data_IF_667409295303
#
_entry.id   IF_667409295303
#
_cell.length_a   1.000
_cell.length_b   1.000
_cell.length_c   1.000
_cell.angle_alpha   90.00
_cell.angle_beta   90.00
_cell.angle_gamma   90.00
#
_symmetry.space_group_name_H-M   'P 1'
#
loop_
_entity.id
_entity.type
_entity.pdbx_description
1 polymer ?
#
# COMPACT_ATOMS: atom_id res chain seq x y z
N UNK A 1 20.64 -2.51 -11.81
CA UNK A 1 20.12 -4.14 -12.40
C UNK A 1 18.10 -3.68 -12.78
N UNK A 2 17.71 -4.33 -13.72
CA UNK A 2 16.87 -4.29 -14.42
C UNK A 2 15.78 -5.99 -13.55
N UNK A 3 14.82 -5.58 -12.69
CA UNK A 3 14.19 -7.07 -12.37
C UNK A 3 12.49 -6.99 -12.71
N UNK A 4 12.46 -8.09 -12.79
CA UNK A 4 10.86 -8.41 -14.07
C UNK A 4 10.07 -7.44 -12.83
N UNK A 5 8.82 -6.80 -13.64
CA UNK A 5 7.64 -6.44 -12.89
C UNK A 5 6.94 -7.49 -11.74
N UNK A 6 6.69 -6.90 -10.25
CA UNK A 6 6.49 -7.34 -9.29
C UNK A 6 7.76 -8.85 -9.15
N UNK A 7 8.75 -8.34 -8.77
CA UNK A 7 10.04 -9.60 -8.35
C UNK A 7 9.85 -10.07 -7.61
N UNK A 8 10.33 -11.45 -7.75
CA UNK A 8 10.26 -12.34 -6.88
C UNK A 8 11.13 -12.75 -6.04
N UNK A 9 10.78 -13.86 -5.19
CA UNK A 9 12.22 -13.91 -3.88
C UNK A 9 13.66 -14.05 -4.32
N UNK A 10 14.01 -14.94 -5.50
CA UNK A 10 15.11 -15.26 -6.19
C UNK A 10 15.28 -13.93 -6.56
N UNK A 11 14.75 -12.81 -7.52
CA UNK A 11 15.27 -11.75 -7.84
C UNK A 11 15.62 -10.90 -6.83
N UNK A 12 15.28 -10.88 -5.82
CA UNK A 12 15.82 -9.83 -4.63
C UNK A 12 16.69 -10.53 -3.49
N UNK A 13 16.79 -11.48 -3.59
CA UNK A 13 17.79 -12.26 -2.38
C UNK A 13 19.07 -12.11 -2.48
N UNK A 14 19.67 -11.82 -3.83
CA UNK A 14 20.78 -11.32 -4.32
C UNK A 14 21.30 -9.81 -3.86
N UNK A 15 20.69 -9.08 -4.75
CA UNK A 15 20.23 -7.67 -4.20
C UNK A 15 20.22 -7.12 -2.81
N UNK A 16 19.41 -7.46 -1.84
CA UNK A 16 19.40 -6.92 -0.68
C UNK A 16 20.44 -7.86 0.16
N UNK A 17 21.17 -8.77 0.18
CA UNK A 17 22.11 -9.59 0.79
C UNK A 17 23.17 -8.57 1.26
N UNK A 18 23.51 -7.45 0.09
CA UNK A 18 24.52 -6.68 0.25
C UNK A 18 24.59 -5.13 0.63
N UNK A 19 22.95 -5.02 1.21
CA UNK A 19 22.80 -3.53 1.56
C UNK A 19 23.68 -3.00 2.30
N UNK A 20 24.32 -3.44 3.34
CA UNK A 20 25.18 -3.21 4.89
C UNK A 20 25.03 -1.66 4.52
N UNK A 21 23.85 -0.74 4.96
CA UNK A 21 23.72 0.52 5.03
C UNK A 21 23.30 1.15 4.32
N UNK A 22 23.43 0.60 2.73
CA UNK A 22 22.87 1.25 1.95
C UNK A 22 21.39 1.35 1.51
N UNK A 23 21.10 2.21 0.65
CA UNK A 23 19.91 2.70 0.32
C UNK A 23 19.27 2.06 -1.02
N UNK A 24 18.07 1.49 -0.61
CA UNK A 24 17.22 0.77 -2.19
C UNK A 24 16.18 1.93 -2.48
N UNK A 25 16.66 1.80 -4.12
CA UNK A 25 15.67 2.76 -4.89
C UNK A 25 14.84 1.62 -5.74
N UNK A 26 13.56 1.70 -5.42
CA UNK A 26 12.70 1.34 -6.04
C UNK A 26 12.08 1.98 -7.30
N UNK A 27 12.40 1.98 -8.74
CA UNK A 27 11.71 2.21 -9.64
C UNK A 27 10.68 1.52 -10.66
N UNK A 28 9.59 2.13 -10.68
CA UNK A 28 8.65 1.01 -11.05
C UNK A 28 6.89 1.35 -10.46
N UNK A 29 5.81 0.29 -10.27
CA UNK A 29 4.54 0.57 -10.05
C UNK A 29 4.38 0.23 -8.57
N UNK A 30 3.37 0.62 -7.78
CA UNK A 30 3.01 0.38 -6.55
C UNK A 30 3.10 -0.57 -6.32
N UNK A 31 2.67 -1.95 -6.65
CA UNK A 31 3.00 -3.14 -6.36
C UNK A 31 4.70 -3.83 -6.76
N UNK A 32 5.39 -2.70 -7.78
CA UNK A 32 6.67 -3.50 -7.54
C UNK A 32 7.06 -2.94 -5.90
N UNK A 33 7.00 -1.64 -5.43
CA UNK A 33 7.58 -1.69 -4.33
C UNK A 33 6.72 -2.74 -3.44
N UNK A 34 5.46 -2.54 -3.14
CA UNK A 34 5.28 -3.66 -2.59
C UNK A 34 5.75 -5.25 -2.45
N UNK A 35 5.96 -5.60 -3.38
CA UNK A 35 6.92 -6.88 -3.55
C UNK A 35 8.14 -7.12 -2.65
N UNK A 36 9.00 -5.66 -2.90
CA UNK A 36 10.19 -4.82 -2.41
C UNK A 36 10.06 -5.19 -0.95
N UNK A 37 9.33 -4.11 -0.77
CA UNK A 37 8.94 -4.07 1.11
C UNK A 37 8.56 -5.48 1.94
N UNK A 38 7.22 -6.00 0.84
CA UNK A 38 7.55 -7.57 1.39
C UNK A 38 8.26 -8.44 1.55
N UNK A 39 9.28 -8.32 0.60
CA UNK A 39 10.29 -9.21 0.83
C UNK A 39 11.70 -8.77 1.67
N UNK A 40 12.01 -7.30 2.14
CA UNK A 40 12.60 -6.46 3.47
C UNK A 40 11.93 -6.96 4.49
N UNK A 41 10.26 -7.48 4.78
CA UNK A 41 9.52 -7.35 5.51
C UNK A 41 9.98 -9.07 6.12
N UNK A 42 10.01 -10.14 5.16
CA UNK A 42 10.45 -11.40 5.68
C UNK A 42 11.89 -11.77 5.90
N UNK A 43 13.01 -10.86 5.28
CA UNK A 43 14.13 -10.27 5.61
C UNK A 43 14.53 -10.21 6.96
N UNK A 44 13.96 -9.73 7.69
CA UNK A 44 13.74 -9.08 8.83
C UNK A 44 14.69 -8.11 8.65
N UNK A 45 14.71 -6.68 7.83
CA UNK A 45 15.37 -5.34 7.65
C UNK A 45 14.10 -4.67 6.98
N UNK A 46 13.16 -4.91 7.38
CA UNK A 46 12.26 -3.42 7.03
C UNK A 46 12.62 -2.26 7.43
N UNK A 47 12.26 -2.30 8.46
CA UNK A 47 12.88 -1.27 9.36
C UNK A 47 14.46 -0.66 9.04
N UNK A 48 15.49 -1.26 8.98
CA UNK A 48 16.71 -0.72 8.57
C UNK A 48 17.14 0.11 7.51
N UNK A 49 16.30 -0.62 6.10
CA UNK A 49 16.79 -0.49 4.72
C UNK A 49 15.69 0.84 4.28
N UNK A 50 16.45 2.08 4.31
CA UNK A 50 15.80 3.58 3.76
C UNK A 50 15.49 2.94 2.19
N UNK A 51 13.89 3.17 1.88
CA UNK A 51 13.44 2.92 0.65
C UNK A 51 13.35 4.41 -0.47
N UNK A 52 13.96 4.74 -1.19
CA UNK A 52 13.00 5.48 -2.16
C UNK A 52 12.28 5.16 -3.23
N UNK A 53 11.66 5.89 -3.70
CA UNK A 53 10.31 5.35 -4.74
C UNK A 53 10.15 6.38 -5.69
N UNK A 54 10.72 5.99 -7.19
CA UNK A 54 10.39 6.46 -8.68
C UNK A 54 9.24 6.11 -9.06
N UNK A 55 8.16 6.16 -9.18
CA UNK A 55 7.14 5.62 -10.10
C UNK A 55 7.14 5.80 -11.52
N UNK A 56 6.54 4.86 -11.95
CA UNK A 56 6.73 4.75 -13.40
C UNK A 56 5.17 5.23 -13.78
N UNK A 57 4.37 5.52 -13.05
CA UNK A 57 3.10 6.03 -12.90
C UNK A 57 2.43 7.74 -12.59
N UNK A 58 2.66 8.21 -13.24
CA UNK A 58 1.55 9.92 -13.22
C UNK A 58 0.97 9.40 -12.01
N UNK A 59 -0.08 8.10 -12.33
CA UNK A 59 -1.45 7.61 -11.07
C UNK A 59 -0.90 7.24 -9.83
N UNK A 60 0.28 6.78 -9.82
CA UNK A 60 0.68 6.51 -8.68
C UNK A 60 -0.02 6.71 -7.08
N UNK A 61 -0.69 6.08 -6.38
CA UNK A 61 -1.13 6.12 -5.20
C UNK A 61 -0.05 6.60 -3.77
N UNK A 62 0.86 5.11 -4.08
CA UNK A 62 1.95 6.12 -3.14
C UNK A 62 2.54 7.16 -3.32
N UNK A 63 2.49 7.78 -4.50
CA UNK A 63 3.16 9.27 -4.57
C UNK A 63 2.21 10.23 -4.39
N UNK A 64 0.98 9.82 -4.85
CA UNK A 64 0.19 10.92 -3.61
C UNK A 64 -0.30 11.03 -2.43
N UNK A 65 -0.06 9.25 -1.40
CA UNK A 65 -0.05 9.82 -0.56
C UNK A 65 0.73 10.62 0.41
N UNK A 66 2.01 9.95 0.06
CA UNK A 66 3.64 10.34 0.75
C UNK A 66 4.10 12.09 0.12
N UNK A 67 3.24 12.97 -1.00
CA UNK A 67 3.77 14.22 -1.81
C UNK A 67 4.76 13.65 -2.42
N UNK A 68 5.44 11.95 -2.85
CA UNK A 68 6.60 12.22 -3.87
C UNK A 68 6.34 13.22 -5.29
N UNK A 69 7.71 13.55 -5.77
CA UNK A 69 7.55 13.73 -7.06
C UNK A 69 7.23 13.28 -8.15
N UNK A 70 5.77 13.83 -8.67
CA UNK A 70 5.94 12.94 -10.04
C UNK A 70 6.46 13.11 -11.51
N UNK A 71 7.44 13.92 -11.38
CA UNK A 71 8.78 14.45 -12.41
C UNK A 71 9.55 13.14 -11.96
N UNK A 72 10.32 12.09 -13.21
CA UNK A 72 10.68 11.07 -12.84
C UNK A 72 12.32 11.49 -12.51
N UNK A 73 12.75 12.89 -12.86
CA UNK A 73 14.06 13.48 -12.45
C UNK A 73 14.61 13.79 -10.95
N UNK A 74 12.95 14.83 -10.92
CA UNK A 74 13.13 14.76 -9.02
C UNK A 74 12.68 13.78 -8.45
N UNK A 75 11.95 12.87 -8.91
CA UNK A 75 11.35 11.49 -7.56
C UNK A 75 13.04 11.02 -7.23
N UNK A 76 13.74 10.71 -8.86
CA UNK A 76 15.08 10.02 -8.09
C UNK A 76 15.62 10.87 -7.83
N UNK A 77 16.09 12.06 -8.04
CA UNK A 77 17.24 12.62 -6.70
C UNK A 77 16.58 12.98 -5.31
N UNK A 78 15.47 12.67 -5.26
CA UNK A 78 14.83 12.88 -4.10
C UNK A 78 14.99 11.28 -3.27
N UNK A 79 14.39 10.16 -4.39
CA UNK A 79 15.17 8.88 -3.89
C UNK A 79 16.65 8.04 -3.27
N UNK A 80 17.22 9.19 -4.08
CA UNK A 80 18.75 9.14 -4.30
C UNK A 80 19.54 9.92 -2.97
N UNK A 81 18.27 10.77 -2.45
CA UNK A 81 19.32 12.21 -1.22
C UNK A 81 18.53 12.31 -0.25
N UNK A 82 17.72 12.21 -0.29
CA UNK A 82 16.06 12.78 0.71
C UNK A 82 16.59 11.86 2.28
N UNK A 83 16.26 12.40 3.29
CA UNK A 83 15.52 11.83 4.35
C UNK A 83 14.59 10.66 4.44
N UNK A 84 15.05 9.90 5.27
CA UNK A 84 14.25 9.06 5.55
C UNK A 84 13.07 9.47 6.26
N UNK A 85 12.21 8.77 6.50
CA UNK A 85 10.64 9.24 7.62
C UNK A 85 9.82 7.86 7.50
N UNK A 86 9.50 7.65 8.76
CA UNK A 86 8.90 6.37 8.99
C UNK A 86 7.75 6.29 8.77
N UNK A 87 7.02 5.39 7.82
CA UNK A 87 5.84 5.54 7.31
C UNK A 87 5.00 3.79 7.36
N UNK A 88 3.72 3.89 7.91
CA UNK A 88 3.05 2.35 8.61
C UNK A 88 3.18 1.73 7.21
N UNK A 89 3.52 0.34 7.80
CA UNK A 89 3.23 -0.39 6.81
C UNK A 89 1.63 -1.56 6.63
N UNK A 90 1.31 -1.60 6.16
CA UNK A 90 -0.12 -1.78 6.16
C UNK A 90 -0.34 -3.77 5.38
N UNK A 91 -0.42 -4.41 6.11
CA UNK A 91 -0.72 -5.87 5.65
C UNK A 91 -2.17 -6.42 5.69
N UNK A 92 -2.22 -7.29 4.97
CA UNK A 92 -3.44 -8.64 4.88
C UNK A 92 -3.29 -9.37 5.52
N UNK A 93 -5.11 -10.67 5.69
CA UNK A 93 -4.55 -12.00 5.90
C UNK A 93 -4.18 -13.12 5.48
N UNK A 94 -3.70 -12.28 4.16
CA UNK A 94 -3.25 -13.42 2.51
C UNK A 94 -1.65 -13.13 3.23
N UNK A 95 -1.13 -12.30 4.13
CA UNK A 95 0.01 -12.75 3.97
C UNK A 95 0.86 -11.20 3.27
N UNK A 96 -0.22 -10.52 2.46
CA UNK A 96 0.66 -9.29 1.65
C UNK A 96 0.71 -8.43 2.03
N UNK A 97 1.32 -7.32 1.81
CA UNK A 97 1.61 -5.92 2.15
C UNK A 97 0.98 -4.80 1.29
N UNK A 98 0.17 -3.65 1.69
CA UNK A 98 -0.82 -3.01 0.61
C UNK A 98 0.19 -1.40 0.94
N UNK A 99 0.55 -1.09 0.13
CA UNK A 99 1.59 0.37 -0.22
C UNK A 99 0.99 1.58 -0.54
N UNK A 100 0.25 1.69 -1.24
CA UNK A 100 -0.89 2.90 -2.03
C UNK A 100 -2.23 2.47 -1.72
N UNK A 101 -2.69 1.54 -2.72
CA UNK A 101 -4.66 1.63 -2.60
C UNK A 101 -5.04 -0.05 -2.97
N UNK A 102 -5.61 -0.19 -1.53
CA UNK A 102 -6.95 -1.97 -1.58
C UNK A 102 -7.68 -1.39 -2.13
N UNK A 103 -8.85 -2.61 -2.79
CA UNK A 103 -9.96 -2.27 -3.09
C UNK A 103 -10.64 -3.42 -3.22
N UNK A 104 -11.84 -3.40 -2.79
CA UNK A 104 -12.93 -4.15 -2.90
C UNK A 104 -14.10 -3.93 -3.73
N UNK A 105 -14.73 -4.72 -4.81
CA UNK A 105 -16.04 -4.02 -5.47
C UNK A 105 -16.22 -5.53 -6.36
N UNK A 106 -17.90 -5.53 -6.36
CA UNK A 106 -18.36 -4.93 -5.85
C UNK A 106 -18.25 -5.17 -4.23
N UNK A 107 -19.14 -4.58 -3.29
CA UNK A 107 -19.34 -5.29 -2.25
C UNK A 107 -20.54 -5.17 -1.39
N UNK A 108 -20.99 -6.60 -1.39
CA UNK A 108 -22.09 -6.51 0.06
C UNK A 108 -22.27 -7.55 1.02
N UNK A 109 -21.98 -6.53 2.61
CA UNK A 109 -21.74 -7.14 3.60
C UNK A 109 -21.37 -5.98 4.40
N UNK A 110 -20.52 -6.72 5.57
CA UNK A 110 -20.30 -5.64 6.58
C UNK A 110 -19.21 -5.45 7.05
N UNK A 111 -18.65 -4.00 7.21
CA UNK A 111 -17.09 -3.18 7.26
C UNK A 111 -17.02 -3.12 8.38
N UNK A 112 -16.03 -3.02 9.25
CA UNK A 112 -15.04 -2.73 10.26
C UNK A 112 -14.28 -1.89 10.35
N UNK A 113 -14.10 -0.58 10.77
CA UNK A 113 -12.44 0.33 10.93
C UNK A 113 -12.71 0.14 12.73
N UNK A 114 -11.73 -0.94 12.68
CA UNK A 114 -11.65 -1.04 14.50
C UNK A 114 -12.98 -1.45 15.00
N UNK A 115 -13.42 -0.40 16.01
CA UNK A 115 -14.60 -1.15 16.50
C UNK A 115 -15.61 0.06 15.90
N UNK A 116 -15.86 1.04 15.03
CA UNK A 116 -16.53 1.09 13.61
C UNK A 116 -17.36 0.49 12.74
N UNK A 117 -18.40 0.58 12.51
CA UNK A 117 -18.73 -0.08 11.25
C UNK A 117 -19.65 1.04 10.53
N UNK A 118 -18.24 0.77 9.36
CA UNK A 118 -18.04 1.53 8.15
C UNK A 118 -19.11 1.57 7.12
N UNK A 119 -19.57 0.00 6.78
CA UNK A 119 -20.31 -0.24 6.00
C UNK A 119 -21.28 -1.67 6.49
N UNK A 120 -22.53 -1.11 6.03
CA UNK A 120 -23.61 -2.24 6.16
C UNK A 120 -24.34 -2.50 5.11
N UNK A 121 -24.01 -3.40 4.40
CA UNK A 121 -25.15 -4.03 2.79
C UNK A 121 -24.24 -3.51 1.73
N UNK A 122 -25.23 -2.95 0.99
CA UNK A 122 -24.69 -2.90 -0.31
C UNK A 122 -23.70 -1.26 -0.45
N UNK A 123 -22.51 -1.40 -0.88
CA UNK A 123 -21.89 -0.28 -1.64
C UNK A 123 -20.96 -0.82 -3.34
N UNK A 124 -20.72 0.20 -4.21
CA UNK A 124 -19.96 0.30 -5.04
C UNK A 124 -18.55 -0.01 -5.01
N UNK A 125 -18.08 0.21 -3.95
CA UNK A 125 -16.57 0.08 -3.65
C UNK A 125 -16.15 0.01 -2.11
N UNK A 126 -15.36 -0.37 -2.03
CA UNK A 126 -14.62 0.41 -0.53
C UNK A 126 -13.21 0.16 -1.13
N UNK A 127 -12.35 1.63 -0.46
CA UNK A 127 -11.05 1.70 -0.65
C UNK A 127 -10.64 2.07 0.68
N UNK A 128 -8.45 1.09 1.13
CA UNK A 128 -8.53 1.48 1.79
C UNK A 128 -6.90 1.59 1.38
N UNK A 129 -6.29 2.97 1.91
CA UNK A 129 -5.14 3.35 2.07
C UNK A 129 -4.43 3.28 3.27
N UNK A 130 -3.09 3.12 3.03
CA UNK A 130 -2.01 3.84 4.53
C UNK A 130 -2.21 5.21 5.15
N UNK A 131 -2.54 5.26 5.91
CA UNK A 131 -2.85 6.89 6.79
C UNK A 131 -1.53 6.75 7.43
N UNK A 132 -0.63 7.92 7.79
CA UNK A 132 0.41 8.21 8.59
C UNK A 132 0.21 8.58 10.20
N UNK A 133 -1.22 8.83 10.41
CA UNK A 133 -1.16 8.96 11.71
C UNK A 133 -2.03 7.82 12.40
N UNK A 134 -2.99 7.01 12.11
CA UNK A 134 -3.88 6.49 12.73
C UNK A 134 -3.21 4.63 12.44
N UNK A 135 -2.21 4.55 10.91
CA UNK A 135 -2.22 3.14 10.02
C UNK A 135 -2.66 3.17 8.46
N UNK A 136 -3.89 3.10 8.84
CA UNK A 136 -4.53 3.28 7.48
C UNK A 136 -6.52 4.13 7.62
N UNK A 137 -6.66 4.47 6.45
CA UNK A 137 -7.82 4.89 6.31
C UNK A 137 -8.58 4.21 5.62
N UNK A 138 -9.83 3.72 5.14
CA UNK A 138 -11.27 3.42 4.88
C UNK A 138 -11.93 4.63 4.10
N UNK A 139 -12.27 4.37 2.75
CA UNK A 139 -13.70 5.08 1.93
C UNK A 139 -14.51 4.03 1.60
N UNK A 140 -16.01 4.13 1.94
CA UNK A 140 -16.89 3.48 1.29
C UNK A 140 -17.56 4.47 0.15
N UNK A 141 -17.59 3.76 -0.95
CA UNK A 141 -18.62 4.82 -1.85
C UNK A 141 -19.58 3.53 -2.39
N UNK A 142 -21.05 4.81 -2.41
CA UNK A 142 -21.92 4.55 -3.37
C UNK A 142 -22.20 4.98 -4.51
N UNK A 143 -22.90 4.24 -5.33
CA UNK A 143 -23.68 4.64 -6.34
C UNK A 143 -24.69 5.95 -6.49
N UNK A 144 -24.75 6.75 -6.57
CA UNK A 144 -25.85 8.00 -7.18
C UNK A 144 -26.10 8.66 -8.47
N UNK A 145 -26.85 9.30 -8.61
CA UNK A 145 -27.14 10.02 -9.87
C UNK A 145 -26.50 10.31 -10.49
N UNK A 146 -25.31 10.83 -9.61
CA UNK A 146 -24.49 11.67 -10.48
C UNK A 146 -23.04 10.83 -10.59
N UNK A 147 -22.96 10.18 -10.57
CA UNK A 147 -21.89 8.67 -10.29
C UNK A 147 -21.32 8.20 -8.74
N UNK A 148 -20.10 7.59 -8.74
CA UNK A 148 -19.74 7.53 -7.42
C UNK A 148 -19.56 8.20 -6.54
N UNK A 149 -20.01 8.50 -5.06
CA UNK A 149 -19.38 9.20 -4.21
C UNK A 149 -18.85 8.65 -2.99
N UNK A 150 -18.39 8.92 -1.92
CA UNK A 150 -17.50 8.55 -0.84
C UNK A 150 -19.09 8.95 0.06
N UNK A 151 -19.60 7.97 0.66
CA UNK A 151 -20.68 8.44 1.40
C UNK A 151 -20.14 7.79 3.26
N UNK A 152 -19.27 7.20 3.67
CA UNK A 152 -18.07 7.10 4.66
C UNK A 152 -17.00 7.28 4.66
N UNK A 153 -15.75 7.83 5.94
CA UNK A 153 -14.78 7.78 6.07
C UNK A 153 -14.63 7.67 6.95
N UNK A 154 -13.25 6.38 7.52
CA UNK A 154 -12.50 6.36 8.79
C UNK A 154 -11.39 6.04 8.13
N UNK A 155 -10.49 6.61 9.75
CA UNK A 155 -9.31 5.93 9.95
C UNK A 155 -8.62 5.21 11.52
N UNK A 156 -8.48 4.27 10.71
CA UNK A 156 -7.48 3.33 12.42
C UNK A 156 -6.81 2.52 12.19
N UNK A 157 -6.23 1.37 13.00
CA UNK A 157 -5.37 0.08 12.94
C UNK A 157 -6.00 -0.93 11.91
N UNK A 158 -7.21 -1.07 11.99
CA UNK A 158 -7.18 -2.58 11.15
C UNK A 158 -8.81 -1.87 10.31
N UNK A 159 -8.86 -2.88 9.18
CA UNK A 159 -10.13 -2.98 8.31
C UNK A 159 -10.40 -4.36 8.20
N UNK A 160 -11.61 -4.74 8.89
CA UNK A 160 -11.60 -6.05 8.45
C UNK A 160 -13.59 -5.94 7.84
N UNK A 161 -13.43 -6.70 6.91
CA UNK A 161 -14.80 -6.99 6.13
C UNK A 161 -15.14 -8.44 5.91
N UNK A 162 -16.86 -9.14 5.87
CA UNK A 162 -17.41 -10.20 5.60
C UNK A 162 -18.50 -9.58 4.85
N UNK A 163 -18.37 -10.37 3.54
CA UNK A 163 -19.36 -10.25 2.51
C UNK A 163 -19.50 -11.40 1.57
N UNK A 164 -20.88 -11.14 0.40
CA UNK A 164 -20.46 -11.72 -0.66
C UNK A 164 -19.46 -12.20 -1.25
N UNK A 165 -18.76 -13.29 -1.94
CA UNK A 165 -17.28 -13.80 -2.29
C UNK A 165 -17.53 -12.48 -3.59
N UNK A 166 -16.24 -11.64 -3.34
CA UNK A 166 -15.74 -10.41 -4.07
C UNK A 166 -14.78 -10.29 -4.42
N UNK A 167 -14.17 -9.46 -5.21
CA UNK A 167 -12.59 -9.45 -5.70
C UNK A 167 -12.18 -8.70 -5.06
N UNK A 168 -10.46 -8.71 -4.91
CA UNK A 168 -10.00 -7.74 -3.67
C UNK A 168 -8.72 -7.41 -5.00
N UNK A 169 -8.61 -6.32 -4.36
CA UNK A 169 -7.17 -5.67 -5.47
C UNK A 169 -6.10 -4.88 -4.47
N UNK A 170 -4.81 -5.00 -4.64
CA UNK A 170 -3.87 -4.48 -4.12
C UNK A 170 -3.25 -3.79 -5.23
N UNK A 171 -2.45 -2.67 -4.87
CA UNK A 171 -1.87 -1.43 -5.74
C UNK A 171 -2.20 -1.44 -6.97
N UNK A 172 -3.24 -1.93 -7.95
CA UNK A 172 -3.74 -2.08 -9.33
C UNK A 172 -3.39 -3.29 -9.57
N UNK A 173 -3.31 -4.32 -8.16
CA UNK A 173 -3.39 -5.74 -9.06
C UNK A 173 -4.31 -6.69 -8.19
N UNK A 174 -5.06 -7.76 -9.04
CA UNK A 174 -5.97 -8.58 -8.48
C UNK A 174 -5.71 -9.71 -7.73
N UNK A 175 -5.89 -9.80 -6.96
CA UNK A 175 -5.55 -11.14 -5.75
C UNK A 175 -6.25 -12.08 -5.77
N UNK A 176 -7.22 -12.20 -5.36
CA UNK A 176 -8.52 -13.54 -5.34
C UNK A 176 -9.80 -12.97 -4.58
N UNK A 177 -10.73 -13.85 -5.19
CA UNK A 177 -12.52 -13.67 -4.91
C UNK A 177 -12.40 -14.31 -3.52
N UNK A 178 -12.98 -13.38 -2.20
CA UNK A 178 -13.02 -13.80 -0.83
C UNK A 178 -14.41 -13.53 -0.84
N UNK A 179 -14.97 -14.08 0.79
CA UNK A 179 -15.91 -13.36 1.68
C UNK A 179 -15.61 -12.85 2.67
N UNK A 180 -13.92 -12.44 2.82
CA UNK A 180 -13.90 -12.09 3.83
C UNK A 180 -12.26 -11.66 3.86
N UNK A 181 -11.84 -10.45 4.45
CA UNK A 181 -10.47 -9.89 4.40
C UNK A 181 -10.75 -8.82 5.24
N UNK A 182 -8.97 -8.61 5.93
CA UNK A 182 -8.90 -7.68 6.60
C UNK A 182 -7.11 -7.09 6.43
N UNK A 183 -7.23 -5.70 6.35
CA UNK A 183 -6.23 -5.06 6.60
C UNK A 183 -5.64 -4.41 7.49
N UNK A 184 -4.87 -4.23 8.17
CA UNK A 184 -3.93 -4.00 9.16
C UNK A 184 -2.77 -3.49 9.20
N UNK A 185 -2.77 -2.48 9.95
CA UNK A 185 -1.37 -1.58 10.45
C UNK A 185 -0.27 -2.82 10.97
N UNK A 186 0.85 -2.87 10.39
CA UNK A 186 1.84 -3.56 11.09
C UNK A 186 2.65 -3.00 12.37
N UNK A 187 3.29 -3.94 13.02
CA UNK A 187 4.15 -3.32 14.11
C UNK A 187 5.42 -2.48 14.12
N UNK A 188 6.04 -3.17 12.75
CA UNK A 188 6.87 -2.84 12.00
C UNK A 188 6.44 -1.62 10.75
N UNK A 189 7.50 -0.20 11.29
CA UNK A 189 7.11 0.89 9.99
C UNK A 189 8.55 0.69 9.08
N UNK A 190 8.18 1.47 8.00
CA UNK A 190 9.21 0.96 7.30
C UNK A 190 10.13 2.70 6.58
N UNK A 191 11.17 2.52 5.90
CA UNK A 191 11.49 4.25 5.91
C UNK A 191 11.42 4.24 4.67
N UNK A 192 10.39 5.69 4.13
CA UNK A 192 10.87 6.32 3.13
C UNK A 192 11.56 7.33 2.44
N UNK A 193 12.50 7.51 1.60
CA UNK A 193 13.35 9.13 1.39
C UNK A 193 12.18 9.39 0.90
N UNK A 194 11.85 10.64 1.35
CA UNK A 194 10.70 11.74 1.19
C UNK A 194 10.86 12.80 1.70
N UNK A 195 11.69 13.39 2.49
CA UNK A 195 12.19 14.62 2.93
C UNK A 195 13.07 15.11 1.99
N UNK A 196 13.09 16.30 1.65
CA UNK A 196 14.28 17.20 0.63
C UNK A 196 15.49 16.92 2.00
N UNK A 197 16.81 16.94 1.26
CA UNK A 197 18.04 16.82 2.69
C UNK A 197 18.17 18.33 2.61
#
# INVERSE_FOLDING_TARGET
>A
MGVRARPGREELDEPLAGLDGRRLVVCGTDADLAAVLLRLLRTGVLGAVPVGYVPSSATSTVARLWGLPRVPAVAASLALRGEPEQVPLVRDDAGGVLVGLGVVQPLDGVAYCDDEVVLRGQASRLEVVPDHALGLAVRVMRRGLLGCRAVRHAAGRAVQLGCVPTDVWRDGIADRTTDRWTWYRHTEDWQLLRRPP
#
